data_IF_323046436158
#
_entry.id   IF_323046436158
#
_cell.length_a   1.000
_cell.length_b   1.000
_cell.length_c   1.000
_cell.angle_alpha   90.00
_cell.angle_beta   90.00
_cell.angle_gamma   90.00
#
_symmetry.space_group_name_H-M   'P 1'
#
loop_
_entity.id
_entity.type
_entity.pdbx_description
1 polymer ?
#
# COMPACT_ATOMS: atom_id res chain seq x y z
N UNK A 1 24.13 4.85 2.96
CA UNK A 1 23.19 4.48 4.22
C UNK A 1 22.05 4.22 3.89
N UNK A 2 21.79 3.18 4.42
CA UNK A 2 20.11 2.55 4.65
C UNK A 2 19.56 3.21 4.61
N UNK A 3 17.99 3.98 4.08
CA UNK A 3 16.86 5.01 4.50
C UNK A 3 16.50 3.94 5.36
N UNK A 4 16.09 4.75 6.67
CA UNK A 4 15.13 4.19 7.52
C UNK A 4 13.74 3.68 6.89
N UNK A 5 13.19 2.89 7.94
CA UNK A 5 11.69 2.09 6.91
C UNK A 5 11.04 3.28 7.33
N UNK A 6 11.23 4.22 8.55
CA UNK A 6 10.31 4.94 8.44
C UNK A 6 10.51 6.60 7.81
N UNK A 7 11.39 6.78 6.99
CA UNK A 7 11.82 7.37 5.82
C UNK A 7 11.33 7.42 4.72
N UNK A 8 10.72 6.16 4.01
CA UNK A 8 9.98 4.95 3.27
C UNK A 8 8.24 5.51 3.67
N UNK A 9 8.23 5.18 4.78
CA UNK A 9 6.90 5.51 5.10
C UNK A 9 6.25 6.95 4.41
N UNK A 10 6.94 8.01 5.46
CA UNK A 10 7.08 9.11 5.30
C UNK A 10 7.08 9.61 4.26
N UNK A 11 7.42 9.27 2.84
CA UNK A 11 7.65 9.26 1.60
C UNK A 11 6.35 9.09 0.84
N UNK A 12 6.09 7.68 1.63
CA UNK A 12 4.96 7.11 0.85
C UNK A 12 3.82 7.99 1.33
N UNK A 13 3.53 8.40 2.79
CA UNK A 13 2.38 9.67 2.97
C UNK A 13 2.58 10.78 1.95
N UNK A 14 3.30 11.32 2.30
CA UNK A 14 3.73 12.69 1.34
C UNK A 14 2.97 12.23 -0.32
N UNK A 15 3.43 11.30 -1.06
CA UNK A 15 2.68 10.81 -2.15
C UNK A 15 1.60 10.50 -2.14
N UNK A 16 1.04 9.78 -1.29
CA UNK A 16 -0.16 9.21 -0.90
C UNK A 16 -1.18 10.42 -1.22
N UNK A 17 -1.05 11.49 0.20
CA UNK A 17 -1.66 12.95 0.15
C UNK A 17 -1.63 13.59 -0.85
N UNK A 18 -0.90 13.42 -2.40
CA UNK A 18 -0.78 14.35 -2.98
C UNK A 18 -1.96 13.53 -4.34
N UNK A 19 -1.47 11.89 -4.05
CA UNK A 19 -2.75 11.43 -5.01
C UNK A 19 -3.76 11.55 -4.62
N UNK A 20 -4.47 11.41 -3.28
CA UNK A 20 -5.69 11.74 -3.02
C UNK A 20 -5.84 12.74 -2.95
N UNK A 21 -5.48 14.01 -2.82
CA UNK A 21 -5.69 15.49 -3.40
C UNK A 21 -5.83 15.60 -4.86
N UNK A 22 -5.32 14.99 -5.45
CA UNK A 22 -5.06 15.05 -6.88
C UNK A 22 -7.12 14.29 -7.41
N UNK A 23 -7.27 13.08 -6.34
CA UNK A 23 -8.62 12.49 -6.90
C UNK A 23 -10.12 13.31 -6.45
N UNK A 24 -9.81 14.12 -5.19
CA UNK A 24 -10.81 14.90 -4.44
C UNK A 24 -11.07 16.16 -5.40
N UNK A 25 -9.75 16.60 -5.78
CA UNK A 25 -9.97 17.94 -6.38
C UNK A 25 -9.71 18.29 -7.70
N UNK A 26 -9.53 16.98 -8.54
CA UNK A 26 -9.26 16.97 -10.02
C UNK A 26 -9.02 15.38 -10.32
N UNK A 27 -10.56 14.74 -10.28
CA UNK A 27 -10.68 13.50 -10.71
C UNK A 27 -10.76 13.00 -11.64
N UNK A 28 -10.95 13.82 -12.88
CA UNK A 28 -10.93 13.62 -14.35
C UNK A 28 -9.77 13.88 -14.41
N UNK A 29 -8.35 13.79 -14.09
CA UNK A 29 -7.08 13.60 -14.14
C UNK A 29 -6.37 11.90 -14.35
N UNK A 30 -7.26 11.44 -13.11
CA UNK A 30 -7.89 9.85 -12.68
C UNK A 30 -8.26 9.05 -13.78
N UNK A 31 -9.82 9.57 -14.10
CA UNK A 31 -10.62 9.02 -15.04
C UNK A 31 -10.75 9.41 -16.67
N UNK A 32 -10.21 10.28 -17.39
CA UNK A 32 -10.00 10.87 -18.57
C UNK A 32 -8.66 11.33 -19.01
N UNK A 33 -7.59 11.45 -17.98
CA UNK A 33 -6.04 12.47 -18.09
C UNK A 33 -5.46 10.97 -18.81
N UNK A 34 -4.74 11.43 -19.61
CA UNK A 34 -3.23 11.21 -20.45
C UNK A 34 -2.63 9.93 -19.54
N UNK A 35 -2.64 9.84 -17.94
CA UNK A 35 -2.33 8.60 -17.26
C UNK A 35 -2.95 7.70 -17.29
N UNK A 36 -4.32 7.96 -17.35
CA UNK A 36 -5.30 6.70 -17.11
C UNK A 36 -5.45 6.10 -18.16
N UNK A 37 -5.20 6.63 -20.13
CA UNK A 37 -5.51 5.70 -20.64
C UNK A 37 -4.07 5.61 -21.01
N UNK A 38 -2.53 5.55 -20.44
CA UNK A 38 -1.69 4.96 -20.69
C UNK A 38 -1.65 3.68 -19.56
N UNK A 39 -2.36 4.07 -18.33
CA UNK A 39 -1.95 2.96 -17.51
C UNK A 39 -2.96 1.57 -17.83
N UNK A 40 -4.24 2.29 -18.69
CA UNK A 40 -5.31 1.41 -19.29
C UNK A 40 -4.90 0.58 -20.67
N UNK A 41 -4.20 1.17 -21.29
CA UNK A 41 -3.51 0.35 -22.72
C UNK A 41 -2.15 -0.66 -22.34
N UNK A 42 -1.62 0.08 -21.19
CA UNK A 42 -0.18 -0.91 -21.13
C UNK A 42 -0.69 -2.20 -20.45
N UNK A 43 -2.14 -2.36 -19.41
CA UNK A 43 -2.58 -2.83 -18.70
C UNK A 43 -3.61 -4.09 -19.43
N UNK A 44 -3.74 -3.43 -20.89
CA UNK A 44 -4.55 -4.38 -21.40
C UNK A 44 -6.33 -3.72 -21.01
N UNK A 45 -6.75 -2.92 -20.24
CA UNK A 45 -7.85 -2.59 -19.30
C UNK A 45 -8.57 -1.77 -19.98
N UNK A 46 -9.83 -1.71 -19.66
CA UNK A 46 -10.51 -0.45 -20.51
C UNK A 46 -10.38 0.66 -19.70
N UNK A 47 -10.41 1.80 -20.38
CA UNK A 47 -10.38 3.06 -20.13
C UNK A 47 -11.46 3.54 -19.36
N UNK A 48 -11.66 3.83 -18.02
CA UNK A 48 -12.90 4.39 -17.15
C UNK A 48 -13.48 5.38 -18.11
N UNK A 49 -12.88 6.25 -18.86
CA UNK A 49 -13.68 7.65 -19.51
C UNK A 49 -14.30 8.73 -18.06
N UNK A 50 -14.69 9.65 -18.52
CA UNK A 50 -14.54 10.26 -17.85
C UNK A 50 -15.85 10.45 -16.37
N UNK A 51 -15.79 11.03 -15.57
CA UNK A 51 -16.65 10.14 -14.37
C UNK A 51 -17.75 11.37 -14.73
N UNK A 52 -18.87 9.63 -14.51
CA UNK A 52 -20.10 10.34 -15.19
C UNK A 52 -20.77 10.31 -13.46
N UNK A 53 -22.05 11.05 -13.24
CA UNK A 53 -23.65 11.55 -12.34
C UNK A 53 -23.16 9.84 -11.90
N UNK A 54 -23.45 8.93 -12.78
CA UNK A 54 -23.62 7.35 -11.83
C UNK A 54 -22.53 7.14 -11.59
N UNK A 55 -21.17 7.36 -11.65
CA UNK A 55 -20.10 6.99 -10.91
C UNK A 55 -19.74 7.44 -9.83
N UNK A 56 -20.11 9.07 -9.53
CA UNK A 56 -20.19 9.88 -8.42
C UNK A 56 -19.84 9.20 -7.23
N UNK A 57 -21.02 8.35 -6.78
CA UNK A 57 -21.24 7.75 -5.35
C UNK A 57 -19.90 6.42 -5.22
N UNK A 58 -19.53 6.02 -5.81
CA UNK A 58 -18.80 4.88 -6.19
C UNK A 58 -17.20 5.67 -5.90
N UNK A 59 -16.66 6.60 -6.43
CA UNK A 59 -15.71 8.14 -6.31
C UNK A 59 -15.49 8.32 -4.93
N UNK A 60 -16.69 8.75 -4.64
CA UNK A 60 -16.39 9.39 -3.70
C UNK A 60 -16.47 8.36 -1.97
N UNK A 61 -17.12 6.83 -2.17
CA UNK A 61 -16.61 5.99 -1.43
C UNK A 61 -14.92 5.40 -1.59
N UNK A 62 -14.78 5.18 -2.68
CA UNK A 62 -13.22 5.19 -3.01
C UNK A 62 -11.97 6.48 -2.33
N UNK A 63 -12.54 7.63 -2.50
CA UNK A 63 -11.77 8.70 -1.53
C UNK A 63 -11.72 8.62 -0.32
N UNK A 64 -12.83 7.93 0.23
CA UNK A 64 -13.10 8.21 1.89
C UNK A 64 -12.08 7.33 1.83
N UNK A 65 -11.89 5.61 1.62
CA UNK A 65 -11.52 4.94 2.02
C UNK A 65 -10.09 5.27 1.45
N UNK A 66 -9.42 5.69 0.87
CA UNK A 66 -8.27 6.20 0.12
C UNK A 66 -7.64 7.28 1.38
N UNK A 67 -8.67 8.09 2.29
CA UNK A 67 -8.09 8.98 3.17
C UNK A 67 -7.91 7.94 4.67
N UNK A 68 -8.87 7.10 4.98
CA UNK A 68 -8.58 6.21 6.14
C UNK A 68 -7.35 6.02 5.35
N UNK A 69 -6.67 4.94 4.72
CA UNK A 69 -5.37 4.48 4.54
C UNK A 69 -4.68 6.08 4.58
N UNK A 70 -4.66 6.26 4.06
CA UNK A 70 -3.30 7.88 4.39
C UNK A 70 -3.57 7.79 5.52
N UNK A 71 -4.48 8.27 6.15
CA UNK A 71 -4.44 8.69 7.79
C UNK A 71 -3.52 7.57 8.94
N UNK A 72 -3.66 6.10 8.15
CA UNK A 72 -3.03 4.91 8.50
C UNK A 72 -1.43 5.60 8.38
N UNK A 73 -1.01 5.75 7.23
CA UNK A 73 0.41 5.75 6.76
C UNK A 73 0.59 6.46 7.50
N UNK A 74 0.04 8.32 7.45
CA UNK A 74 0.49 9.06 8.45
C UNK A 74 1.12 8.91 9.89
N UNK A 75 -0.01 8.27 10.46
CA UNK A 75 0.41 7.82 11.70
C UNK A 75 1.14 6.88 12.23
N UNK A 76 1.75 6.33 10.96
CA UNK A 76 3.13 4.67 11.19
C UNK A 76 4.41 5.41 10.77
N UNK A 77 4.02 6.81 10.03
CA UNK A 77 4.88 7.38 9.53
C UNK A 77 5.65 8.47 10.56
N UNK A 78 4.34 9.01 11.71
CA UNK A 78 5.03 9.69 12.58
C UNK A 78 4.82 9.29 13.84
N UNK A 79 4.68 7.47 14.23
CA UNK A 79 5.11 6.80 15.09
C UNK A 79 6.51 6.21 15.73
N UNK A 80 6.90 6.49 16.84
CA UNK A 80 8.08 5.85 17.27
C UNK A 80 7.72 4.29 17.92
N UNK A 81 7.08 3.70 17.29
CA UNK A 81 6.57 2.13 17.49
C UNK A 81 7.59 1.31 16.78
N UNK A 82 8.66 0.64 17.38
CA UNK A 82 9.24 -0.49 16.45
C UNK A 82 8.00 -1.34 15.85
N UNK A 83 7.79 -1.82 14.63
CA UNK A 83 7.12 -2.36 13.97
C UNK A 83 5.80 -1.44 13.38
N UNK A 84 5.58 -0.09 13.54
CA UNK A 84 4.89 0.34 12.78
C UNK A 84 4.97 0.36 11.13
N UNK A 85 5.81 0.56 10.56
CA UNK A 85 5.97 0.45 9.17
C UNK A 85 5.53 -1.20 8.79
N UNK A 86 5.94 -2.09 9.66
CA UNK A 86 5.42 -3.34 9.31
C UNK A 86 3.47 -3.41 8.94
N UNK A 87 3.39 -3.18 9.85
CA UNK A 87 1.68 -3.14 9.83
C UNK A 87 1.49 -1.88 8.06
N UNK A 88 1.90 -1.22 7.80
CA UNK A 88 1.71 -0.42 7.13
C UNK A 88 1.97 -1.25 5.60
N UNK A 89 3.13 -1.82 5.54
CA UNK A 89 4.00 -2.52 4.41
C UNK A 89 2.63 -3.70 4.25
N UNK A 90 2.03 -4.15 4.87
CA UNK A 90 1.15 -4.98 5.08
C UNK A 90 -0.22 -4.21 4.69
N UNK A 91 -0.64 -3.75 4.85
CA UNK A 91 -2.31 -2.72 4.58
C UNK A 91 -1.65 -2.41 3.14
N UNK A 92 -0.67 -1.64 2.34
CA UNK A 92 -0.34 -1.52 1.28
C UNK A 92 -0.48 -2.34 0.14
N UNK A 93 0.25 -3.31 0.65
CA UNK A 93 -0.15 -4.94 0.06
C UNK A 93 -1.12 -5.28 0.07
N UNK A 94 -1.97 -5.51 1.10
CA UNK A 94 -3.48 -5.85 1.20
C UNK A 94 -4.04 -4.83 0.68
N UNK A 95 -4.09 -3.91 0.02
CA UNK A 95 -4.52 -2.71 -0.52
C UNK A 95 -4.30 -2.82 -2.58
N UNK A 96 -3.46 -3.38 -2.46
CA UNK A 96 -2.55 -3.51 -3.94
C UNK A 96 -2.91 -4.95 -4.71
N UNK A 97 -2.87 -5.89 -3.77
CA UNK A 97 -3.91 -7.14 -4.37
C UNK A 97 -5.54 -7.37 -4.42
N UNK A 98 -6.03 -6.03 -3.41
CA UNK A 98 -7.29 -6.02 -3.61
C UNK A 98 -8.03 -5.62 -4.88
N UNK A 99 -7.46 -4.35 -5.02
CA UNK A 99 -7.59 -3.36 -5.99
C UNK A 99 -6.86 -4.53 -7.32
N UNK A 100 -5.77 -5.22 -7.11
CA UNK A 100 -5.56 -5.95 -8.66
C UNK A 100 -6.85 -7.08 -8.60
N UNK A 101 -7.85 -7.55 -7.87
CA UNK A 101 -8.74 -8.58 -7.64
C UNK A 101 -9.52 -7.80 -8.43
N UNK A 102 -10.15 -6.65 -7.97
CA UNK A 102 -10.80 -5.94 -8.41
C UNK A 102 -11.11 -5.10 -9.72
N UNK A 103 -9.47 -5.27 -10.09
CA UNK A 103 -9.42 -5.31 -11.95
C UNK A 103 -9.53 -6.76 -12.49
N UNK A 104 -9.38 -7.76 -11.74
CA UNK A 104 -9.39 -8.84 -12.26
C UNK A 104 -10.75 -9.45 -12.70
N UNK A 105 -11.72 -9.58 -11.83
CA UNK A 105 -12.79 -9.37 -11.69
C UNK A 105 -14.21 -9.35 -11.78
N UNK A 106 -14.24 -7.63 -11.56
CA UNK A 106 -15.04 -6.08 -11.85
C UNK A 106 -14.42 -5.67 -13.07
N UNK A 107 -14.03 -6.06 -14.29
CA UNK A 107 -13.43 -5.19 -15.05
C UNK A 107 -14.42 -3.86 -15.77
N UNK A 108 -15.56 -4.02 -15.42
CA UNK A 108 -16.69 -2.45 -15.27
C UNK A 108 -16.37 -1.18 -14.58
N UNK A 109 -15.65 -1.63 -13.14
CA UNK A 109 -15.50 -1.15 -12.03
C UNK A 109 -13.88 -0.88 -11.76
N UNK A 110 -13.28 -1.80 -11.95
CA UNK A 110 -11.74 -2.11 -11.92
C UNK A 110 -11.03 -1.28 -13.37
N UNK A 111 -11.16 0.25 -13.10
CA UNK A 111 -10.55 1.15 -13.83
C UNK A 111 -9.10 1.31 -13.45
N UNK A 112 -8.50 1.92 -14.39
CA UNK A 112 -7.10 2.22 -14.17
C UNK A 112 -6.57 3.27 -13.54
N UNK A 113 -7.69 3.93 -12.72
CA UNK A 113 -7.69 4.66 -11.72
C UNK A 113 -6.94 3.38 -10.20
N UNK A 114 -7.99 2.66 -9.98
CA UNK A 114 -7.80 1.22 -8.86
C UNK A 114 -6.34 0.80 -8.96
N UNK A 115 -5.65 0.39 -10.66
CA UNK A 115 -4.63 0.33 -10.78
C UNK A 115 -3.52 0.94 -10.56
N UNK A 116 -3.73 2.53 -11.12
CA UNK A 116 -2.62 3.61 -10.79
C UNK A 116 -2.32 4.01 -9.18
N UNK A 117 -3.74 3.35 -8.11
CA UNK A 117 -3.22 3.43 -6.48
C UNK A 117 -2.52 2.24 -6.39
N UNK A 118 -2.85 0.82 -7.15
CA UNK A 118 -2.40 -0.58 -6.59
C UNK A 118 -1.02 -0.50 -6.39
N UNK A 119 -0.13 -0.05 -7.55
CA UNK A 119 0.91 -0.05 -8.59
C UNK A 119 2.33 0.70 -7.11
N UNK A 120 1.88 1.61 -6.96
CA UNK A 120 3.14 2.64 -6.19
C UNK A 120 2.47 2.00 -4.44
N UNK A 121 1.23 1.52 -4.16
CA UNK A 121 1.02 0.49 -2.87
C UNK A 121 1.86 -0.64 -2.72
N UNK A 122 1.58 -1.54 -3.87
CA UNK A 122 3.01 -2.18 -4.13
C UNK A 122 4.50 -2.18 -3.72
N UNK A 123 4.86 -0.85 -4.39
CA UNK A 123 6.09 -0.82 -4.21
C UNK A 123 6.66 -0.45 -3.37
N UNK A 124 5.91 0.78 -2.88
CA UNK A 124 5.97 1.09 -1.28
C UNK A 124 6.12 0.05 -0.39
N UNK A 125 5.27 -0.93 -0.10
CA UNK A 125 5.09 -2.02 0.87
C UNK A 125 6.62 -2.72 0.37
N UNK A 126 6.98 -3.13 -0.73
CA UNK A 126 8.17 -3.84 -1.00
C UNK A 126 9.52 -2.95 -0.58
N UNK A 127 9.58 -1.32 -0.60
CA UNK A 127 10.43 -0.84 -0.27
C UNK A 127 10.60 -0.66 1.11
N UNK A 128 9.25 -0.46 2.18
CA UNK A 128 9.04 -0.51 3.60
C UNK A 128 9.80 -2.19 3.89
N UNK A 129 9.56 -3.11 3.30
CA UNK A 129 10.41 -3.93 3.78
C UNK A 129 11.84 -4.43 3.65
N UNK A 130 11.99 -4.14 2.66
CA UNK A 130 13.52 -3.64 2.16
C UNK A 130 14.01 -3.38 3.09
N UNK A 131 13.58 -1.65 3.70
CA UNK A 131 14.27 -0.76 4.50
C UNK A 131 14.41 -1.39 5.90
N UNK A 132 13.03 -2.35 6.04
CA UNK A 132 13.13 -2.52 7.23
C UNK A 132 13.87 -3.72 7.55
N UNK A 133 14.40 -4.42 6.66
CA UNK A 133 15.21 -5.84 6.63
C UNK A 133 13.94 -6.99 6.87
N UNK A 134 12.99 -6.76 6.57
CA UNK A 134 11.78 -7.82 6.67
C UNK A 134 11.59 -8.61 5.15
N UNK A 135 11.64 -9.58 5.30
CA UNK A 135 11.25 -10.52 4.17
C UNK A 135 9.06 -10.85 3.62
N UNK A 136 9.31 -11.27 2.63
CA UNK A 136 7.86 -11.46 2.40
C UNK A 136 6.88 -12.91 3.53
N UNK A 137 7.91 -13.52 3.74
CA UNK A 137 7.96 -14.55 4.72
C UNK A 137 7.43 -13.94 6.31
N UNK A 138 8.01 -12.63 6.70
CA UNK A 138 7.98 -12.08 7.68
C UNK A 138 6.44 -11.15 7.61
N UNK A 139 6.46 -10.82 6.53
CA UNK A 139 4.67 -10.40 6.67
C UNK A 139 3.62 -11.52 6.63
N UNK A 140 3.46 -12.10 6.12
CA UNK A 140 2.46 -13.77 6.21
C UNK A 140 2.75 -14.47 7.43
N UNK A 141 3.98 -14.21 8.04
CA UNK A 141 4.07 -14.88 9.53
C UNK A 141 3.31 -13.96 10.64
N UNK A 142 3.44 -12.52 10.08
CA UNK A 142 2.36 -11.55 10.74
C UNK A 142 0.88 -11.58 10.57
N UNK A 143 0.48 -12.06 9.37
CA UNK A 143 -1.09 -12.35 8.95
C UNK A 143 -1.54 -13.41 9.75
N UNK A 144 -0.34 -14.44 10.30
CA UNK A 144 -1.01 -15.84 10.85
C UNK A 144 -1.19 -15.49 12.43
N UNK A 145 -0.44 -14.31 12.93
CA UNK A 145 -0.26 -13.96 14.32
C UNK A 145 0.68 -14.72 15.13
N UNK A 146 2.04 -15.25 14.02
CA UNK A 146 3.20 -15.59 14.73
C UNK A 146 4.08 -14.39 15.05
N UNK A 147 3.65 -13.88 16.17
CA UNK A 147 4.55 -12.64 16.42
C UNK A 147 6.02 -12.98 17.23
N UNK A 148 7.23 -13.77 16.38
CA UNK A 148 8.36 -13.97 16.86
C UNK A 148 9.03 -13.23 15.68
N UNK A 149 8.66 -11.52 15.86
CA UNK A 149 9.83 -11.25 14.38
C UNK A 149 11.11 -11.04 14.95
N UNK A 150 12.20 -11.90 14.13
CA UNK A 150 13.14 -11.87 14.37
C UNK A 150 13.74 -10.62 14.57
N UNK A 151 14.38 -9.71 15.36
CA UNK A 151 14.66 -8.88 15.45
C UNK A 151 16.01 -8.70 14.56
N UNK A 152 16.34 -8.03 13.21
CA UNK A 152 17.73 -8.07 13.17
C UNK A 152 18.41 -6.89 14.13
N UNK A 153 19.46 -7.02 14.44
CA UNK A 153 20.07 -5.99 15.02
C UNK A 153 20.63 -5.32 14.26
N UNK A 154 20.97 -4.21 14.41
CA UNK A 154 22.01 -3.07 13.23
C UNK A 154 22.96 -3.72 12.27
N UNK A 155 23.65 -4.56 12.97
CA UNK A 155 24.72 -5.41 11.99
C UNK A 155 24.30 -6.38 11.16
N UNK A 156 22.85 -6.69 10.99
CA UNK A 156 22.25 -7.37 9.82
C UNK A 156 22.13 -8.87 10.33
N UNK A 157 22.25 -9.24 11.48
CA UNK A 157 22.35 -10.68 11.95
C UNK A 157 20.65 -10.81 12.01
N UNK A 158 19.96 -12.33 12.02
CA UNK A 158 19.15 -12.90 12.23
C UNK A 158 19.12 -13.43 13.40
N UNK A 159 18.65 -12.35 14.62
CA UNK A 159 18.45 -13.08 15.82
C UNK A 159 17.36 -13.94 15.83
N UNK A 160 17.54 -15.63 15.49
CA UNK A 160 16.59 -16.31 15.64
C UNK A 160 16.53 -17.03 17.32
N UNK A 161 15.11 -15.87 17.56
CA UNK A 161 15.23 -16.53 19.35
C UNK A 161 14.28 -18.34 19.12
N UNK A 162 15.26 -18.77 19.33
CA UNK A 162 14.91 -20.12 20.06
C UNK A 162 14.87 -20.14 21.41
N UNK A 163 13.04 -20.62 21.30
CA UNK A 163 12.46 -20.46 22.61
C UNK A 163 12.88 -22.10 22.75
N UNK A 164 13.73 -22.15 23.54
CA UNK A 164 14.17 -23.67 24.57
C UNK A 164 12.82 -23.08 25.41
N UNK A 165 11.58 -24.39 24.98
CA UNK A 165 10.15 -24.75 25.54
C UNK A 165 11.34 -25.78 26.35
N UNK A 166 11.91 -25.12 28.01
CA UNK A 166 12.02 -26.52 29.05
C UNK A 166 10.27 -26.68 29.72
N UNK A 167 10.57 -28.42 28.83
CA UNK A 167 8.82 -28.98 29.49
C UNK A 167 9.17 -29.15 31.06
N UNK A 168 8.14 -28.36 32.26
CA UNK A 168 8.19 -29.06 33.17
C UNK A 168 6.69 -29.32 33.76
#
# INVERSE_FOLDING_TARGET
MARSSQQVVFTNAVVSTIVWLVQVFAPNLLYDGHISKWVSRTAGLRHPGALTPEREPMHGVLACFHLAILVHIWSSALSSRPHAHVGTALMELTYALSAGIMCAFFPKYGSGVALFGAVPNFLFAVAICRAGGFGVGDLVAMLRGDVAVSSVDSSGRRKDSKNSVKGE
#
